data_IF_008382838335
#
_entry.id   IF_008382838335
#
_cell.length_a   1.000
_cell.length_b   1.000
_cell.length_c   1.000
_cell.angle_alpha   90.00
_cell.angle_beta   90.00
_cell.angle_gamma   90.00
#
_symmetry.space_group_name_H-M   'P 1'
#
loop_
_entity.id
_entity.type
_entity.pdbx_description
1 polymer ?
#
# COMPACT_ATOMS: atom_id res chain seq x y z
N UNK A 1 -9.80 -20.82 31.02
CA UNK A 1 -8.46 -21.79 31.28
C UNK A 1 -7.18 -21.34 30.75
N UNK A 2 -6.27 -21.40 32.10
CA UNK A 2 -5.29 -21.07 31.84
C UNK A 2 -3.70 -22.12 31.67
N UNK A 3 -2.94 -21.84 31.05
CA UNK A 3 -1.63 -22.68 30.54
C UNK A 3 -0.92 -22.60 31.82
N UNK A 4 -0.59 -23.68 32.35
CA UNK A 4 0.80 -23.54 33.29
C UNK A 4 1.96 -22.62 33.32
N UNK A 5 2.10 -22.91 31.92
CA UNK A 5 3.76 -22.84 31.52
C UNK A 5 4.15 -21.67 30.71
N UNK A 6 2.74 -21.14 29.50
CA UNK A 6 3.59 -19.81 29.26
C UNK A 6 2.08 -18.78 29.94
N UNK A 7 1.23 -18.91 30.85
CA UNK A 7 0.18 -18.27 31.64
C UNK A 7 -1.13 -17.57 30.41
N UNK A 8 -0.91 -18.00 29.15
CA UNK A 8 -2.05 -17.74 28.35
C UNK A 8 -3.16 -18.50 28.65
N UNK A 9 -4.49 -17.37 28.64
CA UNK A 9 -6.24 -17.87 29.09
C UNK A 9 -6.31 -17.86 27.69
N UNK A 10 -7.08 -19.16 27.98
CA UNK A 10 -7.85 -20.31 26.26
C UNK A 10 -8.92 -20.75 26.34
N UNK A 11 -9.75 -20.50 25.61
CA UNK A 11 -11.47 -21.17 25.53
C UNK A 11 -11.12 -22.69 25.73
N UNK A 12 -11.22 -23.68 26.50
CA UNK A 12 -11.69 -24.86 26.80
C UNK A 12 -12.37 -25.41 25.92
N UNK A 13 -13.27 -24.98 25.31
CA UNK A 13 -14.33 -25.37 23.84
C UNK A 13 -14.11 -25.32 22.38
N UNK A 14 -13.39 -24.59 22.32
CA UNK A 14 -12.47 -24.20 20.80
C UNK A 14 -11.19 -24.23 20.76
N UNK A 15 -10.38 -24.17 21.78
CA UNK A 15 -8.85 -23.88 22.29
C UNK A 15 -8.27 -22.55 21.35
N UNK A 16 -9.29 -21.74 20.98
CA UNK A 16 -8.49 -20.15 20.75
C UNK A 16 -8.32 -19.46 22.02
N UNK A 17 -7.74 -18.09 21.64
CA UNK A 17 -7.37 -17.26 23.22
C UNK A 17 -8.97 -17.57 23.68
N UNK A 18 -8.56 -17.38 24.91
CA UNK A 18 -9.93 -16.66 26.23
C UNK A 18 -10.55 -15.48 24.81
N UNK A 19 -11.82 -15.49 25.24
CA UNK A 19 -13.03 -14.76 24.86
C UNK A 19 -14.62 -14.30 25.48
N UNK A 20 -14.16 -14.55 26.58
CA UNK A 20 -15.21 -14.14 27.27
C UNK A 20 -15.09 -13.01 27.37
N UNK A 21 -16.42 -12.36 27.69
CA UNK A 21 -18.00 -12.92 27.59
C UNK A 21 -18.27 -13.39 26.46
N UNK A 22 -17.88 -13.23 25.07
CA UNK A 22 -18.24 -13.79 23.81
C UNK A 22 -18.43 -15.44 23.84
N UNK A 23 -19.74 -15.65 22.65
CA UNK A 23 -19.58 -17.01 22.59
C UNK A 23 -18.47 -17.46 21.45
N UNK A 24 -18.35 -18.79 21.43
CA UNK A 24 -17.40 -19.50 20.53
C UNK A 24 -17.41 -19.38 19.36
N UNK A 25 -18.98 -19.39 18.91
CA UNK A 25 -19.56 -18.47 17.27
C UNK A 25 -19.46 -17.46 17.56
N UNK A 26 -19.28 -16.19 18.30
CA UNK A 26 -19.11 -14.91 18.24
C UNK A 26 -17.35 -14.67 18.17
N UNK A 27 -16.62 -15.11 19.16
CA UNK A 27 -15.40 -15.00 19.18
C UNK A 27 -14.37 -16.22 17.52
N UNK A 28 -15.41 -17.12 16.95
CA UNK A 28 -15.23 -17.18 15.70
C UNK A 28 -15.54 -16.19 15.06
N UNK A 29 -17.07 -15.57 14.79
CA UNK A 29 -16.84 -14.51 13.68
C UNK A 29 -16.02 -12.91 14.47
N UNK A 30 -14.91 -13.06 14.79
CA UNK A 30 -14.39 -11.86 15.27
C UNK A 30 -12.85 -12.60 14.06
N UNK A 31 -13.31 -13.67 13.29
CA UNK A 31 -12.35 -13.62 11.69
C UNK A 31 -13.41 -13.28 10.78
N UNK A 32 -14.71 -12.68 11.28
CA UNK A 32 -15.07 -12.18 9.88
C UNK A 32 -14.36 -10.93 9.55
N UNK A 33 -13.69 -9.93 10.46
CA UNK A 33 -12.75 -9.18 10.29
C UNK A 33 -11.50 -9.62 9.69
N UNK A 34 -11.00 -10.78 9.61
CA UNK A 34 -9.91 -11.15 8.83
C UNK A 34 -10.72 -11.78 7.33
N UNK A 35 -11.61 -11.84 7.23
CA UNK A 35 -11.93 -12.73 6.01
C UNK A 35 -12.41 -11.12 5.38
N UNK A 36 -12.98 -10.18 5.86
CA UNK A 36 -13.37 -9.00 5.33
C UNK A 36 -11.99 -8.34 4.71
N UNK A 37 -10.75 -8.47 5.60
CA UNK A 37 -9.58 -7.88 4.92
C UNK A 37 -9.08 -8.10 3.93
N UNK A 38 -9.36 -9.79 4.48
CA UNK A 38 -8.49 -11.06 2.98
C UNK A 38 -8.80 -10.33 1.54
N UNK A 39 -10.12 -10.39 1.69
CA UNK A 39 -11.11 -9.95 0.48
C UNK A 39 -11.16 -8.39 0.00
N UNK A 40 -10.43 -7.79 1.04
CA UNK A 40 -10.74 -6.28 0.62
C UNK A 40 -9.07 -6.28 0.16
N UNK A 41 -8.18 -7.20 0.67
CA UNK A 41 -6.78 -7.32 -0.01
C UNK A 41 -6.75 -7.62 -1.13
N UNK A 42 -7.46 -8.54 -1.27
CA UNK A 42 -8.09 -9.60 -2.48
C UNK A 42 -8.25 -8.19 -3.69
N UNK A 43 -8.83 -7.64 -3.38
CA UNK A 43 -9.69 -6.51 -4.35
C UNK A 43 -8.47 -5.37 -4.62
N UNK A 44 -8.24 -5.20 -3.45
CA UNK A 44 -6.91 -4.12 -3.47
C UNK A 44 -5.31 -4.56 -3.92
N UNK A 45 -5.53 -5.47 -4.18
CA UNK A 45 -4.23 -6.32 -4.45
C UNK A 45 -2.71 -6.46 -4.00
N UNK A 46 -3.37 -5.92 -2.04
CA UNK A 46 -2.46 -6.37 -1.13
C UNK A 46 -1.61 -7.91 -1.07
N UNK A 47 -0.84 -7.81 -0.70
CA UNK A 47 0.05 -9.03 -0.30
C UNK A 47 0.56 -9.40 0.70
N UNK A 48 0.00 -10.71 1.39
CA UNK A 48 0.63 -10.99 2.57
C UNK A 48 2.15 -10.64 2.96
N UNK A 49 2.68 -10.43 4.07
CA UNK A 49 3.82 -10.69 4.01
C UNK A 49 3.98 -12.26 4.42
N UNK A 50 5.06 -13.17 3.80
CA UNK A 50 5.57 -14.42 4.29
C UNK A 50 5.41 -14.83 5.76
N UNK A 51 6.64 -14.56 6.22
CA UNK A 51 6.58 -14.40 7.79
C UNK A 51 5.42 -14.15 8.69
N UNK A 52 4.56 -12.87 8.81
CA UNK A 52 3.78 -13.01 9.83
C UNK A 52 2.38 -12.56 9.34
N UNK A 53 2.00 -12.84 8.18
CA UNK A 53 0.77 -12.74 7.47
C UNK A 53 -0.14 -11.28 7.39
N UNK A 54 0.34 -10.53 7.89
CA UNK A 54 -0.06 -8.96 7.70
C UNK A 54 0.10 -8.78 6.28
N UNK A 55 -1.01 -8.17 5.99
CA UNK A 55 -1.61 -7.47 4.75
C UNK A 55 -0.59 -5.96 3.86
N UNK A 56 -0.22 -6.42 3.29
CA UNK A 56 0.72 -5.22 2.59
C UNK A 56 0.66 -4.71 1.70
N UNK A 57 0.57 -3.30 1.40
CA UNK A 57 -0.01 -2.60 0.74
C UNK A 57 1.24 -2.26 -0.16
N UNK A 58 1.70 -1.90 -1.98
CA UNK A 58 2.35 -1.66 -2.53
C UNK A 58 2.05 -0.23 -2.37
N UNK A 59 3.17 0.40 -2.13
CA UNK A 59 2.53 2.05 -2.25
C UNK A 59 2.90 2.48 -4.09
N UNK A 60 4.12 2.55 -4.08
CA UNK A 60 4.90 2.79 -5.88
C UNK A 60 5.89 2.41 -6.40
N UNK A 61 6.34 2.16 -7.22
CA UNK A 61 7.59 2.21 -7.72
C UNK A 61 8.11 0.43 -7.43
N UNK A 62 8.83 0.07 -6.18
CA UNK A 62 9.80 -1.44 -6.21
C UNK A 62 8.18 -2.68 -5.76
N UNK A 63 8.66 -3.53 -6.93
CA UNK A 63 8.02 -4.56 -6.14
C UNK A 63 8.72 -5.15 -5.00
N UNK A 64 9.77 -5.21 -4.40
CA UNK A 64 10.72 -5.58 -3.82
C UNK A 64 10.16 -4.88 -2.07
N UNK A 65 9.42 -5.95 -1.96
CA UNK A 65 8.50 -5.18 -0.39
C UNK A 65 9.42 -5.47 0.89
N UNK A 66 9.26 -4.48 1.88
CA UNK A 66 9.62 -4.75 3.31
C UNK A 66 8.40 -4.81 4.25
N UNK A 67 8.69 -5.86 4.98
CA UNK A 67 7.10 -5.84 5.70
C UNK A 67 7.58 -4.50 7.14
N UNK A 68 6.82 -3.70 7.25
CA UNK A 68 6.40 -2.80 8.58
C UNK A 68 5.97 -3.55 9.63
N UNK A 69 5.18 -4.30 9.35
CA UNK A 69 4.68 -4.73 10.82
C UNK A 69 4.99 -4.82 12.09
N UNK A 70 4.34 -4.34 13.12
CA UNK A 70 5.11 -4.38 14.53
C UNK A 70 5.84 -5.77 15.06
N UNK A 71 5.36 -6.93 14.08
CA UNK A 71 5.74 -8.24 14.65
C UNK A 71 7.02 -8.47 13.48
N UNK A 72 7.51 -7.91 12.37
CA UNK A 72 8.90 -8.14 11.64
C UNK A 72 9.50 -6.88 11.97
N UNK A 73 9.05 -5.54 12.19
CA UNK A 73 9.59 -4.11 12.40
C UNK A 73 11.31 -4.77 12.96
N UNK A 74 12.74 -4.25 12.54
CA UNK A 74 13.84 -4.81 12.47
C UNK A 74 14.48 -5.79 12.06
N UNK A 75 13.44 -6.81 11.92
CA UNK A 75 14.17 -8.17 10.81
C UNK A 75 14.70 -8.22 9.68
N UNK A 76 14.13 -6.83 9.17
CA UNK A 76 14.27 -6.70 7.30
C UNK A 76 13.82 -8.40 7.25
N UNK A 77 12.42 -8.26 6.88
CA UNK A 77 11.56 -9.63 5.86
C UNK A 77 11.57 -8.48 4.98
N UNK A 78 12.22 -9.25 3.82
CA UNK A 78 11.58 -8.44 2.19
C UNK A 78 11.03 -9.63 1.77
N UNK A 79 10.30 -9.87 0.50
CA UNK A 79 9.16 -10.04 -0.41
C UNK A 79 9.38 -9.51 -1.62
N UNK A 80 8.65 -10.79 -2.53
CA UNK A 80 8.62 -10.22 -3.82
C UNK A 80 7.13 -9.84 -3.77
N UNK A 81 6.35 -8.54 -4.26
CA UNK A 81 4.91 -8.31 -4.32
C UNK A 81 3.87 -8.71 -5.38
N UNK A 82 5.04 -9.23 -6.51
CA UNK A 82 4.61 -10.35 -7.45
C UNK A 82 3.66 -11.57 -7.15
N UNK A 83 4.71 -12.33 -6.75
CA UNK A 83 4.66 -13.89 -6.38
C UNK A 83 4.79 -13.89 -4.59
N UNK A 84 4.51 -13.15 -4.04
CA UNK A 84 4.51 -12.99 -2.62
C UNK A 84 5.91 -13.54 -1.84
N UNK A 85 6.80 -14.37 -2.52
CA UNK A 85 7.74 -15.47 -2.14
C UNK A 85 9.07 -14.20 -1.10
N UNK A 86 9.26 -14.76 -0.03
CA UNK A 86 10.40 -14.21 0.66
C UNK A 86 11.69 -14.43 0.15
N UNK A 87 12.20 -12.98 -0.10
CA UNK A 87 13.73 -12.84 -0.47
C UNK A 87 14.44 -12.04 0.41
N UNK A 88 15.99 -12.37 0.64
CA UNK A 88 16.92 -11.52 0.90
C UNK A 88 17.29 -10.13 0.64
N UNK A 89 17.77 -9.27 0.78
CA UNK A 89 18.54 -8.33 0.24
C UNK A 89 19.23 -8.17 -0.96
N UNK A 90 19.92 -9.33 -0.99
CA UNK A 90 20.81 -9.53 -2.15
C UNK A 90 19.62 -9.51 -3.75
N UNK A 91 18.57 -10.30 -3.30
CA UNK A 91 17.86 -10.74 -4.09
C UNK A 91 17.03 -9.68 -4.66
N UNK A 92 17.48 -8.43 -4.40
CA UNK A 92 16.53 -6.95 -4.71
C UNK A 92 16.57 -6.56 -6.57
N UNK A 93 17.53 -7.26 -7.02
CA UNK A 93 17.48 -7.22 -8.45
C UNK A 93 17.34 -8.60 -9.06
N UNK A 94 17.76 -9.58 -8.29
CA UNK A 94 18.21 -11.12 -8.99
C UNK A 94 17.01 -11.75 -9.46
N UNK A 95 15.70 -11.21 -8.36
CA UNK A 95 14.49 -12.32 -8.88
C UNK A 95 13.60 -11.41 -9.86
N UNK A 96 14.38 -9.94 -10.15
CA UNK A 96 13.01 -9.46 -10.87
C UNK A 96 13.80 -9.18 -12.59
N UNK A 97 13.51 -10.35 -13.34
CA UNK A 97 14.35 -10.23 -14.10
C UNK A 97 14.42 -9.01 -16.01
N UNK A 98 13.81 -7.79 -15.40
CA UNK A 98 13.09 -6.38 -15.94
C UNK A 98 13.48 -5.44 -15.28
N UNK A 99 14.22 -5.80 -14.09
CA UNK A 99 14.45 -5.02 -13.00
C UNK A 99 13.38 -4.84 -11.87
N UNK A 100 13.15 -4.53 -10.42
CA UNK A 100 12.19 -4.34 -9.58
C UNK A 100 11.13 -3.30 -10.00
N UNK A 101 11.68 -3.00 -10.96
CA UNK A 101 10.25 -1.88 -11.03
C UNK A 101 9.27 -1.98 -11.89
N UNK A 102 9.70 -3.31 -12.76
CA UNK A 102 8.52 -4.27 -13.86
C UNK A 102 7.68 -5.05 -13.26
N UNK A 103 6.97 -5.07 -13.50
CA UNK A 103 6.10 -6.04 -13.14
C UNK A 103 5.98 -8.06 -13.92
N UNK A 104 7.71 -7.98 -13.10
CA UNK A 104 8.33 -9.74 -14.10
C UNK A 104 8.95 -9.74 -12.61
N UNK A 105 8.87 -11.25 -12.21
CA UNK A 105 9.83 -12.28 -11.20
C UNK A 105 9.86 -13.54 -11.48
N UNK A 106 10.47 -13.75 -11.10
CA UNK A 106 11.51 -15.54 -11.84
C UNK A 106 10.02 -16.46 -11.36
N UNK A 107 9.14 -16.57 -10.12
CA UNK A 107 8.11 -16.77 -10.13
C UNK A 107 6.51 -16.84 -11.14
N UNK A 108 6.92 -15.87 -11.66
CA UNK A 108 5.46 -15.68 -12.84
C UNK A 108 5.35 -17.07 -13.96
N UNK A 109 4.27 -17.53 -13.58
CA UNK A 109 3.59 -18.32 -14.68
C UNK A 109 3.18 -17.21 -15.70
N UNK A 110 3.21 -17.50 -17.11
CA UNK A 110 2.48 -16.40 -17.95
C UNK A 110 1.23 -15.65 -18.31
N UNK A 111 1.01 -14.39 -18.13
CA UNK A 111 0.79 -13.51 -17.55
C UNK A 111 -0.63 -14.05 -17.43
N UNK A 112 -1.69 -13.54 -15.93
CA UNK A 112 -2.59 -13.28 -15.52
C UNK A 112 -2.93 -11.32 -15.28
N UNK A 113 -3.89 -10.58 -16.02
CA UNK A 113 -4.14 -9.47 -16.29
C UNK A 113 -3.83 -8.58 -14.80
N UNK A 114 -3.61 -6.99 -15.25
CA UNK A 114 -2.77 -6.25 -14.13
C UNK A 114 -4.17 -5.64 -13.08
N UNK A 115 -3.99 -5.76 -12.06
CA UNK A 115 -5.39 -5.14 -11.62
C UNK A 115 -5.61 -3.92 -11.55
N UNK A 116 -7.00 -3.21 -12.02
CA UNK A 116 -7.40 -2.49 -11.89
C UNK A 116 -6.64 -1.30 -11.99
N UNK A 117 -5.85 -0.64 -10.36
CA UNK A 117 -5.53 0.40 -9.99
C UNK A 117 -4.19 0.90 -10.58
N UNK A 118 -3.62 0.18 -11.13
CA UNK A 118 -1.85 0.04 -11.99
C UNK A 118 -1.93 0.50 -13.25
N UNK A 119 -3.35 0.49 -13.58
CA UNK A 119 -3.21 0.59 -15.45
C UNK A 119 -2.92 2.04 -16.07
N UNK A 120 -3.38 3.02 -15.19
CA UNK A 120 -2.89 4.76 -15.44
C UNK A 120 -1.52 4.69 -14.82
N UNK A 121 -0.97 3.99 -15.64
CA UNK A 121 0.81 5.26 -15.91
C UNK A 121 0.95 5.22 -17.25
N UNK A 122 0.83 6.76 -17.81
CA UNK A 122 1.11 6.92 -19.33
C UNK A 122 2.75 6.74 -19.62
N UNK A 123 2.53 6.05 -20.51
CA UNK A 123 4.05 5.93 -21.17
C UNK A 123 4.40 7.07 -21.75
N UNK A 124 5.31 7.71 -20.81
CA UNK A 124 6.21 9.14 -21.13
C UNK A 124 7.47 8.58 -21.28
N UNK A 125 7.94 8.82 -22.31
CA UNK A 125 9.28 8.29 -22.76
C UNK A 125 10.64 9.20 -21.60
N UNK A 126 11.75 8.56 -21.31
CA UNK A 126 12.60 9.40 -20.37
C UNK A 126 13.17 10.87 -20.73
N UNK A 127 12.67 11.73 -20.79
CA UNK A 127 12.99 13.32 -20.82
C UNK A 127 13.01 13.98 -19.80
N UNK A 128 14.23 14.52 -19.33
CA UNK A 128 13.94 15.31 -18.48
C UNK A 128 13.38 16.80 -19.61
N UNK A 129 12.49 16.71 -18.78
CA UNK A 129 11.49 18.36 -19.04
C UNK A 129 11.75 19.55 -17.95
N UNK A 130 12.92 20.07 -18.10
CA UNK A 130 12.94 21.57 -17.68
C UNK A 130 11.67 22.16 -17.86
N UNK A 131 10.79 22.70 -17.12
CA UNK A 131 9.61 23.73 -17.20
C UNK A 131 10.08 24.71 -17.60
N UNK A 132 10.31 24.86 -18.83
CA UNK A 132 10.02 26.50 -19.25
C UNK A 132 8.81 27.03 -19.70
N UNK A 133 7.88 27.47 -19.02
CA UNK A 133 6.91 28.35 -19.13
C UNK A 133 5.94 28.52 -20.01
N UNK A 134 4.74 28.32 -19.49
CA UNK A 134 3.72 28.75 -20.58
C UNK A 134 2.24 27.58 -20.94
N UNK A 135 1.71 27.25 -20.00
CA UNK A 135 0.66 26.83 -20.44
C UNK A 135 -0.62 26.52 -19.30
N UNK A 136 -1.93 26.58 -20.08
CA UNK A 136 -3.01 27.25 -19.24
C UNK A 136 -3.97 26.33 -18.12
N UNK A 137 -3.92 26.82 -16.80
CA UNK A 137 -4.65 26.24 -15.98
C UNK A 137 -6.09 26.33 -16.04
N UNK A 138 -6.74 25.57 -15.96
CA UNK A 138 -8.14 25.06 -16.54
C UNK A 138 -9.13 25.18 -15.83
N UNK A 139 -10.24 25.43 -15.88
CA UNK A 139 -11.23 26.71 -15.83
C UNK A 139 -11.34 26.49 -13.90
N UNK A 140 -11.01 25.69 -13.05
CA UNK A 140 -10.94 25.86 -11.77
C UNK A 140 -9.30 26.91 -11.08
N UNK A 141 -8.54 27.47 -12.00
CA UNK A 141 -7.71 28.62 -12.41
C UNK A 141 -8.52 29.84 -12.39
N UNK A 142 -9.40 30.17 -12.78
CA UNK A 142 -9.81 31.09 -13.34
C UNK A 142 -10.52 32.31 -11.78
N UNK A 143 -11.00 31.35 -11.40
CA UNK A 143 -11.38 31.66 -9.75
C UNK A 143 -10.86 32.28 -9.46
N UNK A 144 -9.40 31.76 -9.23
CA UNK A 144 -8.49 32.24 -8.70
C UNK A 144 -7.64 33.97 -8.73
N UNK A 145 -7.82 33.88 -9.86
CA UNK A 145 -7.45 35.34 -10.73
C UNK A 145 -8.84 36.41 -10.89
N UNK A 146 -9.74 35.85 -10.77
CA UNK A 146 -10.69 36.86 -10.20
C UNK A 146 -11.13 37.61 -9.34
N UNK A 147 -10.82 36.44 -7.96
CA UNK A 147 -10.47 37.44 -6.51
C UNK A 147 -9.52 38.28 -6.42
N UNK A 148 -8.13 38.07 -7.09
CA UNK A 148 -6.76 38.52 -6.93
C UNK A 148 -6.73 39.87 -7.60
N UNK A 149 -7.61 39.97 -8.54
CA UNK A 149 -7.83 41.09 -9.68
C UNK A 149 -9.27 42.50 -8.32
N UNK A 150 -10.10 42.04 -7.82
CA UNK A 150 -10.73 43.09 -7.40
C UNK A 150 -9.82 43.11 -5.76
N UNK A 151 -9.18 42.74 -5.33
CA UNK A 151 -7.93 43.45 -4.34
C UNK A 151 -6.82 44.20 -4.80
N UNK A 152 -6.92 44.23 -6.40
CA UNK A 152 -5.50 45.58 -6.83
C UNK A 152 -6.08 46.92 -7.67
N UNK A 153 -7.14 47.20 -6.97
CA UNK A 153 -7.37 48.48 -7.28
C UNK A 153 -7.55 49.47 -5.90
N UNK A 154 -6.10 49.57 -5.56
CA UNK A 154 -5.64 50.94 -4.07
C UNK A 154 -5.24 52.25 -5.04
N UNK A 155 -6.17 52.78 -4.66
CA UNK A 155 -5.43 53.96 -5.86
C UNK A 155 -3.91 54.89 -5.48
N UNK A 156 -3.26 55.09 -6.45
CA UNK A 156 -2.00 55.80 -6.50
C UNK A 156 -2.37 57.28 -6.10
N UNK A 157 -2.45 58.04 -4.84
CA UNK A 157 -2.35 59.36 -4.45
C UNK A 157 -1.42 60.16 -5.45
N UNK A 158 -1.61 61.27 -6.62
CA UNK A 158 -1.08 62.73 -6.83
C UNK A 158 -1.11 63.13 -5.75
N UNK A 159 0.29 63.69 -5.57
CA UNK A 159 0.55 64.72 -4.60
C UNK A 159 1.24 65.47 -5.49
N UNK A 160 0.69 67.28 -5.09
CA UNK A 160 1.27 68.22 -5.52
C UNK A 160 0.80 69.33 -7.18
#
# INVERSE_FOLDING_TARGET
>A
AKCPGCLIEFCPHCSNLAHDPLTCEQAAASTEGEKQLKSLGEEKGWKPCPKCKAMCEKVLGCNFLTCCSPRCRGQGIHFCYICGSQLTRKEHYDHFPKGPYEYSCVNLPKPPKIPPSEQNGESGEPGIRILLRGQRLGPLGDRLINEMRRAGSGELREGR
#
